data_IF_705092732548
#
_entry.id   IF_705092732548
#
_cell.length_a   1.000
_cell.length_b   1.000
_cell.length_c   1.000
_cell.angle_alpha   90.00
_cell.angle_beta   90.00
_cell.angle_gamma   90.00
#
_symmetry.space_group_name_H-M   'P 1'
#
loop_
_entity.id
_entity.type
_entity.pdbx_description
1 polymer ?
#
# COMPACT_ATOMS: atom_id res chain seq x y z
N UNK A 1 -16.47 1.31 6.17
CA UNK A 1 -16.46 0.65 5.80
C UNK A 1 -15.86 -0.98 5.78
N UNK A 2 -15.26 -1.76 6.48
CA UNK A 2 -14.52 -2.69 7.02
C UNK A 2 -14.47 -3.36 5.85
N UNK A 3 -13.36 -3.27 5.04
CA UNK A 3 -12.89 -4.54 4.18
C UNK A 3 -12.72 -6.17 4.81
N UNK A 4 -13.85 -6.93 3.85
CA UNK A 4 -13.91 -8.14 4.32
C UNK A 4 -12.33 -8.71 3.81
N UNK A 5 -11.82 -10.10 4.18
CA UNK A 5 -10.95 -11.03 4.08
C UNK A 5 -10.75 -11.05 2.14
N UNK A 6 -12.16 -11.94 2.29
CA UNK A 6 -12.31 -12.07 0.37
C UNK A 6 -12.09 -10.66 -0.29
N UNK A 7 -12.46 -9.67 -0.02
CA UNK A 7 -12.21 -8.40 -0.64
C UNK A 7 -11.05 -7.92 -1.26
N UNK A 8 -10.06 -8.45 0.52
CA UNK A 8 -8.66 -8.42 0.49
C UNK A 8 -8.08 -9.11 -0.53
N UNK A 9 -8.68 -10.19 -0.23
CA UNK A 9 -7.90 -11.39 -1.20
C UNK A 9 -7.99 -11.39 -2.72
N UNK A 10 -9.21 -10.77 -3.09
CA UNK A 10 -9.30 -10.33 -4.72
C UNK A 10 -8.20 -8.90 -5.07
N UNK A 11 -8.05 -8.37 -4.16
CA UNK A 11 -7.53 -7.01 -4.52
C UNK A 11 -5.51 -7.38 -4.14
N UNK A 12 -5.01 -8.43 -3.77
CA UNK A 12 -4.02 -8.81 -3.75
C UNK A 12 -3.70 -9.35 -5.46
N UNK A 13 -4.73 -10.67 -5.29
CA UNK A 13 -4.57 -11.35 -6.70
C UNK A 13 -4.86 -9.97 -7.96
N UNK A 14 -5.56 -8.99 -8.16
CA UNK A 14 -5.45 -7.81 -9.04
C UNK A 14 -4.12 -7.67 -9.08
N UNK A 15 -2.97 -7.52 -8.17
CA UNK A 15 -1.56 -6.67 -7.87
C UNK A 15 -0.91 -8.36 -8.36
N UNK A 16 -1.87 -9.62 -8.81
CA UNK A 16 -0.45 -10.41 -9.24
C UNK A 16 -0.28 -11.55 -8.12
N UNK A 17 -0.72 -11.45 -7.06
CA UNK A 17 -0.30 -12.42 -6.03
C UNK A 17 -1.05 -13.96 -6.47
N UNK A 18 -0.86 -15.01 -6.63
CA UNK A 18 -1.55 -15.92 -6.45
C UNK A 18 -2.21 -16.66 -5.29
N UNK A 19 -3.44 -15.97 -5.43
CA UNK A 19 -4.55 -17.04 -4.87
C UNK A 19 -5.47 -17.37 -5.42
N UNK A 20 -6.27 -18.43 -5.06
CA UNK A 20 -7.20 -19.06 -5.82
C UNK A 20 -8.43 -18.26 -5.51
N UNK A 21 -8.74 -17.29 -5.84
CA UNK A 21 -9.66 -16.10 -5.67
C UNK A 21 -9.76 -15.32 -6.91
N UNK A 22 -11.00 -14.42 -7.15
CA UNK A 22 -11.80 -14.25 -8.45
C UNK A 22 -10.37 -12.34 -7.90
N UNK A 23 -9.91 -12.50 -9.36
CA UNK A 23 -9.32 -10.85 -8.91
C UNK A 23 -10.13 -9.75 -9.19
N UNK A 24 -10.37 -8.58 -8.13
CA UNK A 24 -10.75 -6.79 -7.86
C UNK A 24 -10.80 -6.39 -9.74
N UNK A 25 -12.28 -6.42 -9.72
CA UNK A 25 -12.51 -5.70 -11.28
C UNK A 25 -11.50 -4.02 -11.14
N UNK A 26 -10.99 -3.38 -10.07
CA UNK A 26 -10.45 -2.17 -10.31
C UNK A 26 -9.14 -2.94 -9.63
N UNK A 27 -8.60 -1.44 -9.94
CA UNK A 27 -7.46 -1.21 -9.52
C UNK A 27 -7.17 -0.76 -8.13
N UNK A 28 -6.20 -1.76 -7.20
CA UNK A 28 -6.72 -0.86 -5.55
C UNK A 28 -5.92 0.35 -5.18
N UNK A 29 -6.06 0.78 -4.01
CA UNK A 29 -5.31 1.90 -3.88
C UNK A 29 -4.63 1.40 -3.11
N UNK A 30 -3.56 1.21 -3.07
CA UNK A 30 -2.09 0.38 -2.97
C UNK A 30 -1.77 0.26 -0.85
N UNK A 31 -1.69 1.96 -1.27
CA UNK A 31 -1.19 2.15 0.39
C UNK A 31 -2.55 1.31 1.73
N UNK A 32 -3.89 1.74 0.74
CA UNK A 32 -4.70 1.35 1.92
C UNK A 32 -4.89 0.11 1.86
N UNK A 33 -4.69 -0.57 0.98
CA UNK A 33 -4.50 -2.47 0.82
C UNK A 33 -3.47 -2.57 1.71
N UNK A 34 -2.05 -2.31 1.97
CA UNK A 34 -1.55 -1.85 3.28
C UNK A 34 -2.39 -2.24 4.55
N UNK A 35 -2.81 -1.01 4.68
CA UNK A 35 -3.52 -1.03 5.87
C UNK A 35 -4.62 -2.09 6.40
N UNK A 36 -5.34 -2.17 5.54
CA UNK A 36 -6.54 -3.33 5.33
C UNK A 36 -5.66 -4.69 5.67
N UNK A 37 -4.68 -4.95 5.01
CA UNK A 37 -3.57 -6.41 5.10
C UNK A 37 -3.20 -6.01 6.96
N UNK A 38 -2.55 -5.12 7.41
CA UNK A 38 -2.72 -5.08 8.73
C UNK A 38 -3.89 -5.53 9.54
N UNK A 39 -5.08 -5.08 9.37
CA UNK A 39 -6.39 -5.51 10.30
C UNK A 39 -6.62 -6.66 9.80
N UNK A 40 -6.25 -7.33 8.46
CA UNK A 40 -6.41 -9.03 8.17
C UNK A 40 -5.87 -9.95 8.19
N UNK A 41 -4.29 -9.51 8.12
CA UNK A 41 -3.50 -10.80 7.86
C UNK A 41 -3.27 -11.50 9.71
N UNK A 42 -3.87 -11.09 10.60
CA UNK A 42 -3.77 -11.80 12.02
C UNK A 42 -4.95 -13.14 11.30
N UNK A 43 -5.71 -12.95 10.86
CA UNK A 43 -6.69 -13.83 10.18
C UNK A 43 -6.74 -15.04 9.09
N UNK A 44 -4.96 -14.26 8.46
CA UNK A 44 -4.20 -15.39 7.33
C UNK A 44 -2.91 -15.03 7.20
N UNK A 45 -2.24 -16.42 7.84
CA UNK A 45 -0.92 -16.13 7.68
C UNK A 45 -0.51 -16.36 5.71
N UNK A 46 -1.40 -16.81 5.20
CA UNK A 46 -0.79 -16.60 3.58
C UNK A 46 -0.89 -15.13 3.16
N UNK A 47 -2.06 -14.67 3.27
CA UNK A 47 -2.43 -13.09 3.02
C UNK A 47 -0.86 -12.32 3.64
N UNK A 48 -0.55 -12.59 4.95
CA UNK A 48 0.60 -11.82 5.36
C UNK A 48 2.20 -12.15 5.00
N UNK A 49 2.22 -13.75 4.81
CA UNK A 49 3.26 -14.02 3.74
C UNK A 49 3.52 -13.28 2.48
N UNK A 50 2.41 -13.33 1.67
CA UNK A 50 2.59 -12.82 0.11
C UNK A 50 2.40 -11.63 0.32
N UNK A 51 1.68 -10.71 1.17
CA UNK A 51 2.10 -9.04 1.05
C UNK A 51 3.66 -8.94 1.32
N UNK A 52 4.26 -9.51 1.93
CA UNK A 52 5.81 -9.50 2.72
C UNK A 52 6.71 -9.53 1.12
N UNK A 53 6.30 -11.15 0.61
CA UNK A 53 6.85 -11.12 -1.02
C UNK A 53 6.60 -10.41 -1.68
N UNK A 54 4.96 -9.30 -1.67
CA UNK A 54 5.09 -8.61 -2.94
C UNK A 54 5.97 -7.64 -2.75
N UNK A 55 6.14 -7.53 -1.68
CA UNK A 55 6.70 -5.65 -1.17
C UNK A 55 7.93 -6.07 -1.14
N UNK A 56 9.04 -7.27 -1.28
CA UNK A 56 10.27 -7.20 -1.31
C UNK A 56 10.81 -7.19 -2.77
N UNK A 57 9.51 -7.50 -3.55
CA UNK A 57 9.94 -7.08 -4.89
C UNK A 57 9.26 -6.41 -5.74
N UNK A 58 8.04 -5.42 -5.40
CA UNK A 58 7.24 -4.06 -5.70
C UNK A 58 7.18 -3.24 -4.73
N UNK A 59 7.69 -3.40 -4.09
CA UNK A 59 7.70 -2.49 -2.71
C UNK A 59 7.83 -0.76 -3.09
N UNK A 60 8.68 -0.51 -4.41
CA UNK A 60 8.98 0.54 -4.98
C UNK A 60 7.75 1.14 -5.70
N UNK A 61 6.68 0.38 -6.02
CA UNK A 61 5.36 0.69 -6.38
C UNK A 61 4.45 1.64 -5.49
N UNK A 62 4.98 1.58 -3.97
CA UNK A 62 4.28 2.07 -2.98
C UNK A 62 4.81 3.70 -2.75
N UNK A 63 3.44 4.56 -2.39
CA UNK A 63 3.82 5.96 -2.39
C UNK A 63 4.30 6.22 -0.72
N UNK A 64 5.03 6.40 -0.41
CA UNK A 64 5.43 6.40 1.16
C UNK A 64 4.95 7.12 1.79
N UNK A 65 5.52 8.46 1.57
CA UNK A 65 5.08 9.76 2.13
C UNK A 65 3.36 9.83 2.47
N UNK A 66 2.83 8.95 1.50
CA UNK A 66 1.16 8.97 1.65
C UNK A 66 1.10 8.09 2.38
N UNK A 67 1.47 6.41 2.31
CA UNK A 67 1.29 5.41 3.20
C UNK A 67 1.79 5.96 4.73
N UNK A 68 2.71 6.74 5.02
CA UNK A 68 2.86 7.31 6.65
C UNK A 68 1.87 8.56 7.30
N UNK A 69 1.16 8.75 5.90
CA UNK A 69 0.04 9.86 6.68
C UNK A 69 -0.93 9.31 6.81
N UNK A 70 -1.19 7.89 5.62
CA UNK A 70 -2.48 7.29 5.83
C UNK A 70 -2.56 6.52 7.24
N UNK A 71 -1.09 5.70 7.47
CA UNK A 71 -1.08 5.14 8.78
C UNK A 71 -1.30 6.24 10.11
N UNK A 72 -0.88 7.62 9.95
CA UNK A 72 -1.06 8.10 11.27
C UNK A 72 -2.49 8.22 11.41
N UNK A 73 -3.38 8.49 9.91
CA UNK A 73 -4.92 8.90 10.10
C UNK A 73 -5.78 8.38 9.98
N UNK A 74 -5.48 6.79 9.28
CA UNK A 74 -6.69 5.98 9.32
C UNK A 74 -6.15 4.22 10.12
N UNK A 75 -4.93 4.16 10.23
CA UNK A 75 -4.44 2.92 11.08
C UNK A 75 -4.61 2.99 12.89
N UNK A 76 -5.79 2.29 12.70
CA UNK A 76 -5.87 1.86 14.37
C UNK A 76 -4.24 1.71 14.93
N UNK A 77 -4.16 2.02 16.39
CA UNK A 77 -3.19 1.54 16.99
C UNK A 77 -2.65 0.09 17.08
N UNK A 78 -3.86 -0.65 17.52
CA UNK A 78 -3.78 -1.89 17.55
C UNK A 78 -3.24 -2.97 16.31
N UNK A 79 -3.31 -1.91 15.57
CA UNK A 79 -2.99 -2.72 13.89
C UNK A 79 -1.41 -2.13 13.53
N UNK A 80 -1.24 -1.34 13.73
CA UNK A 80 0.39 -0.66 14.11
C UNK A 80 1.25 -1.61 14.05
N UNK A 81 1.65 -2.21 15.05
CA UNK A 81 2.52 -3.34 14.98
C UNK A 81 2.61 -4.52 14.26
N UNK A 82 1.68 -4.66 13.58
CA UNK A 82 1.21 -5.78 12.55
C UNK A 82 2.08 -5.23 11.17
N UNK A 83 1.69 -3.98 10.95
CA UNK A 83 2.09 -3.50 9.72
C UNK A 83 3.77 -3.28 10.05
N UNK A 84 3.66 -2.28 11.24
CA UNK A 84 5.39 -2.75 11.77
C UNK A 84 6.55 -3.46 11.37
N UNK A 85 5.91 -4.50 11.64
CA UNK A 85 6.57 -5.82 11.91
C UNK A 85 6.77 -6.58 10.14
N UNK A 86 5.02 -6.07 9.62
CA UNK A 86 5.06 -6.51 8.03
C UNK A 86 6.49 -5.70 7.22
N UNK A 87 6.19 -4.54 7.36
CA UNK A 87 7.32 -3.45 6.54
C UNK A 87 8.79 -4.08 7.16
N UNK A 88 9.19 -4.04 8.48
CA UNK A 88 10.63 -4.69 8.97
C UNK A 88 11.14 -5.56 8.44
N UNK A 89 10.35 -6.81 8.33
CA UNK A 89 10.49 -8.05 7.75
C UNK A 89 11.34 -7.61 6.37
N UNK A 90 10.10 -7.11 5.34
CA UNK A 90 10.64 -6.59 4.01
C UNK A 90 12.41 -5.79 4.00
N UNK A 91 12.19 -5.22 5.00
CA UNK A 91 13.41 -4.35 4.96
C UNK A 91 14.67 -5.46 5.76
N UNK A 92 14.21 -6.19 6.47
CA UNK A 92 15.20 -7.03 6.95
C UNK A 92 15.79 -8.15 6.07
N UNK A 93 14.54 -8.51 4.57
CA UNK A 93 14.69 -9.29 3.03
C UNK A 93 15.44 -8.73 2.11
N UNK A 94 15.35 -7.07 2.26
CA UNK A 94 15.70 -6.86 0.92
C UNK A 94 16.72 -5.90 1.26
N UNK A 95 17.46 -5.31 2.67
CA UNK A 95 18.45 -4.44 2.94
C UNK A 95 17.41 -2.92 2.43
N UNK A 96 16.32 -3.04 2.44
CA UNK A 96 16.36 -0.95 2.15
C UNK A 96 15.84 -0.60 3.04
N UNK A 97 15.96 0.68 3.33
CA UNK A 97 15.95 1.89 4.24
C UNK A 97 14.34 2.30 4.21
N UNK A 98 13.67 1.61 2.74
CA UNK A 98 12.51 2.42 2.37
C UNK A 98 11.38 2.59 2.72
N UNK A 99 10.89 1.84 4.19
CA UNK A 99 9.95 2.04 4.60
C UNK A 99 10.22 2.24 5.64
N UNK A 100 11.62 2.75 6.50
CA UNK A 100 11.93 3.52 8.04
C UNK A 100 11.08 3.86 8.59
N UNK A 101 10.66 5.51 8.02
CA UNK A 101 9.87 6.29 7.86
C UNK A 101 8.37 5.66 9.02
N UNK A 102 8.05 4.89 7.90
CA UNK A 102 6.51 4.22 8.03
C UNK A 102 6.75 3.24 9.11
N UNK A 103 7.82 2.60 9.66
CA UNK A 103 8.42 1.48 10.37
C UNK A 103 8.42 2.45 12.02
N UNK A 104 8.61 3.48 11.76
CA UNK A 104 9.03 4.61 13.31
C UNK A 104 7.94 5.06 13.90
N UNK A 105 6.79 4.85 12.95
CA UNK A 105 5.18 5.66 13.48
C UNK A 105 4.59 4.46 13.70
N UNK A 106 4.90 3.07 13.60
CA UNK A 106 4.41 1.44 13.97
C UNK A 106 5.05 1.23 15.46
N UNK A 107 4.38 1.38 16.78
CA UNK A 107 5.09 0.75 17.95
C UNK A 107 5.39 -1.10 17.85
N UNK A 108 5.70 -1.28 18.73
CA UNK A 108 5.81 -2.82 19.01
C UNK A 108 4.00 -2.80 19.79
N UNK A 109 3.59 -3.93 19.56
CA UNK A 109 2.48 -4.26 20.82
C UNK A 109 2.89 -4.15 22.82
N UNK A 110 1.82 -3.88 23.19
CA UNK A 110 1.86 -3.82 24.50
C UNK A 110 2.44 -4.73 24.80
N UNK A 111 1.77 -6.17 24.38
CA UNK A 111 1.87 -7.05 25.25
C UNK A 111 2.32 -8.33 23.84
N UNK A 112 3.27 -9.25 24.11
CA UNK A 112 3.64 -9.95 23.15
C UNK A 112 2.51 -11.35 23.24
N UNK A 113 1.81 -11.75 21.53
CA UNK A 113 1.41 -12.53 21.62
C UNK A 113 1.66 -13.31 20.33
N UNK A 114 1.04 -14.74 19.98
CA UNK A 114 0.91 -15.49 18.67
C UNK A 114 0.18 -14.16 17.71
N UNK A 115 0.88 -13.82 16.84
CA UNK A 115 0.89 -12.85 15.30
C UNK A 115 -0.58 -13.37 14.79
N UNK A 116 -0.80 -14.68 14.78
CA UNK A 116 -1.86 -15.03 13.85
C UNK A 116 -3.02 -15.71 15.24
N UNK A 117 -4.32 -15.39 14.35
CA UNK A 117 -5.47 -15.92 15.67
C UNK A 117 -5.64 -17.22 15.77
N UNK A 118 -5.57 -17.88 15.10
CA UNK A 118 -5.36 -18.99 15.05
C UNK A 118 -4.90 -19.88 16.08
N UNK A 119 -3.48 -19.24 16.25
CA UNK A 119 -2.21 -20.05 17.00
C UNK A 119 -3.11 -18.85 18.80
N UNK A 120 -3.50 -17.99 18.86
CA UNK A 120 -4.05 -17.04 19.96
C UNK A 120 -5.21 -18.31 20.87
N UNK A 121 -5.76 -19.03 19.79
CA UNK A 121 -7.19 -19.46 20.29
C UNK A 121 -6.65 -20.87 21.02
N UNK A 122 -5.79 -21.72 19.98
CA UNK A 122 -4.90 -22.64 20.46
C UNK A 122 -3.78 -22.53 21.36
N UNK A 123 -3.97 -23.11 22.81
CA UNK A 123 -2.75 -23.17 23.44
C UNK A 123 -1.17 -24.22 23.07
N UNK A 124 -1.30 -25.15 22.47
CA UNK A 124 -0.27 -25.73 21.57
C UNK A 124 0.27 -24.94 20.45
N UNK A 125 -0.54 -24.79 19.66
CA UNK A 125 -0.31 -23.54 18.85
C UNK A 125 0.91 -22.20 19.36
N UNK A 126 0.08 -21.72 20.55
CA UNK A 126 0.51 -20.27 21.11
C UNK A 126 1.94 -20.48 21.61
N UNK A 127 2.19 -22.05 22.22
CA UNK A 127 3.68 -22.06 22.83
C UNK A 127 4.63 -22.60 21.84
N UNK A 128 4.05 -23.26 20.93
CA UNK A 128 5.09 -23.47 19.56
C UNK A 128 5.24 -21.95 18.75
N UNK A 129 4.45 -20.97 18.81
CA UNK A 129 4.44 -19.67 17.94
C UNK A 129 5.50 -19.36 18.79
N UNK A 130 5.85 -19.16 20.43
CA UNK A 130 6.44 -18.26 21.25
C UNK A 130 7.94 -19.18 21.43
N UNK A 131 7.83 -20.34 21.33
CA UNK A 131 8.92 -21.00 21.10
C UNK A 131 10.23 -21.19 19.63
N UNK A 132 9.30 -20.76 18.73
CA UNK A 132 9.55 -20.79 17.34
C UNK A 132 9.57 -19.17 16.68
N UNK A 133 9.03 -18.11 17.43
CA UNK A 133 9.33 -16.72 16.99
C UNK A 133 10.50 -16.46 16.45
N UNK A 134 10.34 -15.92 15.01
CA UNK A 134 11.87 -14.98 14.58
C UNK A 134 11.80 -14.14 15.24
N UNK A 135 13.56 -13.71 15.51
CA UNK A 135 14.09 -12.84 16.37
C UNK A 135 13.50 -11.21 15.94
N UNK A 136 12.95 -10.97 14.51
CA UNK A 136 12.12 -9.83 14.19
C UNK A 136 10.80 -9.71 14.77
N UNK A 137 10.19 -10.80 14.77
CA UNK A 137 8.95 -11.26 15.61
C UNK A 137 8.75 -10.76 16.49
N UNK A 138 9.79 -11.30 17.52
CA UNK A 138 10.04 -10.85 18.53
C UNK A 138 10.25 -9.52 19.06
N UNK A 139 10.95 -8.77 18.49
CA UNK A 139 10.89 -6.97 18.51
C UNK A 139 9.34 -6.78 18.24
N UNK A 140 8.78 -6.93 17.62
CA UNK A 140 7.51 -6.47 17.81
C UNK A 140 6.50 -7.28 18.94
N UNK A 141 6.57 -7.95 19.54
CA UNK A 141 5.48 -8.60 20.38
C UNK A 141 4.71 -9.46 19.90
N UNK A 142 5.33 -9.72 18.66
CA UNK A 142 4.19 -10.43 17.84
C UNK A 142 4.62 -11.64 17.15
N UNK A 143 4.32 -13.25 18.00
CA UNK A 143 5.28 -14.15 17.42
C UNK A 143 4.72 -14.87 16.26
N UNK A 144 5.35 -14.61 15.58
CA UNK A 144 5.53 -15.24 13.88
C UNK A 144 6.83 -16.67 13.63
N UNK A 145 6.83 -17.55 13.20
CA UNK A 145 8.10 -18.17 12.48
C UNK A 145 8.47 -17.60 11.43
N UNK A 146 9.72 -17.81 11.35
CA UNK A 146 10.52 -16.94 10.29
C UNK A 146 9.72 -18.05 9.01
N UNK A 147 9.67 -16.92 7.96
CA UNK A 147 9.18 -17.56 6.48
C UNK A 147 9.69 -16.83 5.49
N UNK A 148 10.16 -17.88 4.68
CA UNK A 148 10.92 -16.98 3.33
C UNK A 148 9.78 -16.46 2.05
N UNK A 149 10.22 -15.15 1.22
CA UNK A 149 9.86 -14.75 0.33
C UNK A 149 9.48 -16.02 -0.49
N UNK A 150 8.30 -15.74 -1.05
CA UNK A 150 7.67 -16.95 -2.27
C UNK A 150 7.56 -16.29 -3.01
N UNK A 151 8.51 -15.94 -4.04
CA UNK A 151 8.32 -15.34 -5.78
C UNK A 151 7.76 -16.33 -6.83
N UNK A 152 7.60 -17.39 -6.79
CA UNK A 152 6.48 -17.58 -7.27
C UNK A 152 5.65 -18.06 -7.61
N UNK A 153 5.15 -17.46 -6.38
CA UNK A 153 3.64 -17.25 -6.09
C UNK A 153 3.19 -15.61 -6.46
N UNK A 154 4.17 -14.73 -7.57
CA UNK A 154 4.03 -13.79 -7.90
C UNK A 154 3.86 -13.83 -9.29
N UNK A 155 2.73 -12.56 -9.89
CA UNK A 155 3.14 -11.98 -11.17
C UNK A 155 3.91 -11.26 -11.78
N UNK A 156 4.82 -11.15 -12.83
CA UNK A 156 5.58 -10.57 -13.58
C UNK A 156 5.12 -9.18 -13.57
N UNK A 157 6.36 -7.57 -12.61
CA UNK A 157 6.15 -6.48 -12.98
C UNK A 157 5.23 -5.57 -14.10
N UNK A 158 5.00 -6.15 -15.14
CA UNK A 158 4.94 -6.54 -16.85
C UNK A 158 3.14 -6.76 -16.63
N UNK A 159 2.89 -7.96 -15.82
CA UNK A 159 1.56 -8.18 -15.97
C UNK A 159 0.69 -7.35 -14.64
N UNK A 160 1.34 -6.89 -13.92
CA UNK A 160 0.67 -6.01 -12.42
C UNK A 160 0.61 -4.37 -13.40
N UNK A 161 1.26 -4.39 -14.02
CA UNK A 161 1.07 -2.59 -14.81
C UNK A 161 0.45 -2.73 -16.45
N UNK A 162 0.23 -3.67 -16.79
CA UNK A 162 -1.04 -4.33 -17.62
C UNK A 162 -2.78 -4.16 -16.92
N UNK A 163 -2.35 -4.44 -15.96
CA UNK A 163 -3.83 -4.77 -15.46
C UNK A 163 -3.82 -3.25 -14.57
N UNK A 164 -2.87 -2.56 -14.07
CA UNK A 164 -2.92 -1.05 -13.21
C UNK A 164 -2.47 -0.43 -14.16
N UNK A 165 -3.08 0.30 -15.37
CA UNK A 165 -1.92 1.46 -15.81
C UNK A 165 -1.83 2.47 -14.91
N UNK A 166 -2.20 3.02 -13.90
CA UNK A 166 -1.97 3.98 -13.00
C UNK A 166 -1.27 4.05 -12.24
N UNK A 167 0.00 2.30 -12.14
CA UNK A 167 1.11 2.25 -11.15
C UNK A 167 2.20 2.88 -12.32
N UNK A 168 2.33 2.88 -13.62
CA UNK A 168 2.92 3.09 -14.86
C UNK A 168 3.95 4.20 -13.95
N UNK A 169 3.47 5.14 -13.44
CA UNK A 169 4.21 6.17 -13.36
C UNK A 169 4.86 6.21 -12.06
N UNK A 170 3.98 5.67 -10.89
CA UNK A 170 4.59 5.18 -9.36
C UNK A 170 6.04 4.42 -9.57
N UNK A 171 6.38 3.36 -10.98
CA UNK A 171 7.06 2.54 -11.20
C UNK A 171 8.45 3.72 -11.62
N UNK A 172 8.26 4.47 -12.45
CA UNK A 172 9.15 5.20 -12.89
C UNK A 172 9.55 6.25 -11.66
N UNK A 173 8.54 7.11 -10.67
CA UNK A 173 9.48 7.54 -9.69
C UNK A 173 9.21 6.95 -7.93
N UNK A 174 9.61 5.66 -8.53
CA UNK A 174 10.14 4.54 -6.87
C UNK A 174 9.82 4.99 -5.74
N UNK A 175 8.13 5.58 -5.91
CA UNK A 175 7.54 5.33 -4.19
C UNK A 175 8.18 6.65 -3.68
N UNK A 176 8.63 7.81 -4.38
CA UNK A 176 8.99 8.73 -3.36
C UNK A 176 7.91 9.94 -3.38
N UNK A 177 8.14 11.08 -3.02
CA UNK A 177 7.29 12.31 -2.80
C UNK A 177 5.97 12.76 -3.89
N UNK A 178 6.67 12.46 -5.19
CA UNK A 178 6.43 13.12 -6.08
C UNK A 178 5.26 11.35 -6.85
N UNK A 179 5.77 10.57 -6.38
CA UNK A 179 4.21 9.46 -6.41
C UNK A 179 3.32 9.58 -5.89
N UNK A 180 4.04 9.91 -4.69
CA UNK A 180 2.72 10.06 -3.15
C UNK A 180 1.86 11.13 -3.84
N UNK A 181 2.06 12.40 -4.75
CA UNK A 181 1.51 13.63 -5.13
C UNK A 181 0.31 12.89 -6.15
N UNK A 182 0.99 11.99 -6.74
CA UNK A 182 0.46 11.23 -8.16
C UNK A 182 -0.72 10.21 -7.51
N UNK A 183 -0.33 9.66 -6.45
CA UNK A 183 -1.47 8.71 -5.78
C UNK A 183 -2.38 9.52 -5.07
N UNK A 184 -1.92 10.69 -4.42
CA UNK A 184 -3.08 11.09 -3.37
C UNK A 184 -3.98 12.33 -4.69
N UNK A 185 -3.66 12.57 -5.77
CA UNK A 185 -4.69 13.03 -6.94
C UNK A 185 -5.57 12.12 -7.94
N UNK A 186 -5.00 10.77 -8.00
CA UNK A 186 -5.87 9.94 -9.22
C UNK A 186 -6.80 9.13 -7.74
N UNK A 187 -6.49 9.53 -6.45
CA UNK A 187 -7.25 8.62 -5.21
C UNK A 187 -8.58 9.80 -5.27
N UNK A 188 -8.29 11.19 -4.82
CA UNK A 188 -9.16 12.30 -4.63
C UNK A 188 -8.44 13.18 -5.20
N UNK A 189 -9.17 13.69 -6.42
CA UNK A 189 -9.02 14.72 -7.54
C UNK A 189 -9.36 16.30 -6.43
N UNK A 190 -9.78 16.53 -5.65
CA UNK A 190 -9.46 17.20 -4.84
C UNK A 190 -8.90 17.98 -4.29
N UNK A 191 -7.54 16.98 -3.75
CA UNK A 191 -6.79 17.41 -3.14
C UNK A 191 -5.81 17.57 -3.98
N UNK A 192 -5.81 18.27 -5.38
CA UNK A 192 -5.30 19.20 -6.04
C UNK A 192 -5.92 20.68 -5.86
N UNK A 193 -6.63 20.93 -5.01
CA UNK A 193 -7.81 22.45 -4.71
C UNK A 193 -6.24 23.33 -4.38
N UNK A 194 -5.47 23.03 -3.64
CA UNK A 194 -4.37 23.51 -3.16
C UNK A 194 -3.34 22.72 -2.92
N UNK A 195 -2.04 23.70 -2.40
CA UNK A 195 -0.92 23.04 -1.94
C UNK A 195 -0.62 22.27 -0.49
N UNK A 196 -1.31 22.97 -0.21
CA UNK A 196 -1.77 23.09 1.58
C UNK A 196 -2.51 21.39 1.33
N UNK A 197 -3.55 21.56 0.63
CA UNK A 197 -4.24 20.22 1.03
C UNK A 197 -3.35 19.36 0.56
N UNK A 198 -2.64 19.19 -0.49
CA UNK A 198 -1.82 18.32 -0.72
C UNK A 198 -0.72 17.81 0.22
N UNK A 199 -0.22 19.29 0.53
CA UNK A 199 1.10 18.11 1.38
C UNK A 199 0.25 17.61 2.80
N UNK A 200 -0.87 17.89 3.29
CA UNK A 200 -1.36 17.65 4.19
C UNK A 200 -1.87 16.23 3.70
N UNK A 201 -2.07 15.90 2.96
CA UNK A 201 -2.68 14.26 1.91
C UNK A 201 -1.21 13.49 2.16
N UNK A 202 0.20 14.32 1.89
CA UNK A 202 1.16 13.26 1.14
C UNK A 202 2.17 13.31 3.03
N UNK A 203 1.68 14.82 3.53
CA UNK A 203 2.42 14.11 5.31
C UNK A 203 4.07 14.95 4.81
N UNK A 204 3.96 15.81 4.05
CA UNK A 204 5.17 16.48 3.84
C UNK A 204 5.43 17.98 3.91
N UNK A 205 6.06 18.70 3.66
CA UNK A 205 6.32 19.92 3.95
C UNK A 205 5.51 20.94 2.44
N UNK A 206 5.06 21.76 2.38
CA UNK A 206 4.68 22.99 1.32
C UNK A 206 5.37 22.93 0.67
N UNK A 207 6.76 23.46 0.92
CA UNK A 207 7.93 23.68 0.24
C UNK A 207 8.12 22.21 -0.65
N UNK A 208 8.66 21.32 0.14
CA UNK A 208 8.57 20.01 -0.39
C UNK A 208 7.79 19.55 -1.74
N UNK A 209 6.52 19.54 -1.20
CA UNK A 209 5.34 19.56 -2.20
C UNK A 209 5.58 20.44 -3.71
N UNK A 210 6.15 21.99 -3.17
CA UNK A 210 5.72 22.80 -4.47
C UNK A 210 6.86 22.11 -4.92
N UNK A 211 8.43 22.23 -4.94
CA UNK A 211 9.15 21.84 -5.65
C UNK A 211 8.95 20.30 -6.46
N UNK A 212 8.02 19.62 -5.64
CA UNK A 212 8.11 18.21 -6.59
C UNK A 212 6.91 18.49 -8.02
N UNK A 213 6.20 19.64 -7.46
CA UNK A 213 4.71 19.79 -8.41
C UNK A 213 5.92 20.29 -9.20
N UNK A 214 6.70 21.15 -9.17
CA UNK A 214 7.74 22.03 -10.74
C UNK A 214 8.36 20.88 -11.07
N UNK A 215 8.79 19.85 -10.85
CA UNK A 215 9.46 18.68 -11.15
C UNK A 215 7.98 17.77 -11.93
N UNK A 216 6.88 18.01 -11.52
CA UNK A 216 6.10 17.13 -12.23
C UNK A 216 5.40 17.63 -13.22
N UNK A 217 4.90 19.08 -13.23
CA UNK A 217 4.81 19.89 -14.18
C UNK A 217 5.71 19.95 -15.55
N UNK A 218 7.27 19.96 -15.12
CA UNK A 218 8.04 20.00 -16.23
C UNK A 218 8.09 18.77 -17.15
N UNK A 219 8.21 17.37 -16.64
CA UNK A 219 8.22 16.39 -16.87
C UNK A 219 6.59 16.11 -17.58
N UNK A 220 5.84 17.05 -17.72
CA UNK A 220 4.77 16.61 -18.47
C UNK A 220 3.61 16.02 -17.75
N UNK A 221 3.45 15.92 -16.11
CA UNK A 221 2.44 14.40 -15.51
C UNK A 221 1.35 15.20 -15.07
N UNK A 222 1.70 16.58 -14.57
CA UNK A 222 0.36 17.05 -13.91
C UNK A 222 0.33 18.48 -14.82
N UNK A 223 -0.89 19.68 -14.56
CA UNK A 223 -0.99 20.69 -15.39
C UNK A 223 -1.67 21.82 -13.66
N UNK A 224 -1.09 22.81 -13.88
CA UNK A 224 -1.31 24.10 -12.81
C UNK A 224 -2.62 24.89 -13.57
N UNK A 225 -3.55 24.96 -13.34
CA UNK A 225 -5.21 25.54 -13.78
C UNK A 225 -5.39 26.70 -12.99
N UNK A 226 -5.80 27.74 -13.35
CA UNK A 226 -7.01 28.74 -12.49
C UNK A 226 -8.02 28.48 -12.95
N UNK A 227 -8.87 28.20 -11.71
CA UNK A 227 -10.21 28.41 -11.95
C UNK A 227 -10.99 29.38 -11.01
N UNK A 228 -11.19 30.44 -11.63
CA UNK A 228 -11.45 32.08 -11.21
C UNK A 228 -10.05 32.07 -10.11
N UNK A 229 -9.76 32.61 -8.96
CA UNK A 229 -8.86 33.32 -8.20
C UNK A 229 -8.10 31.71 -7.33
N UNK A 230 -8.82 30.54 -7.74
CA UNK A 230 -8.02 29.59 -7.22
C UNK A 230 -7.25 28.63 -8.02
N UNK A 231 -5.63 28.25 -7.77
CA UNK A 231 -4.71 27.25 -8.91
C UNK A 231 -5.84 26.02 -8.32
N UNK A 232 -5.55 25.24 -9.29
CA UNK A 232 -5.97 23.83 -9.19
C UNK A 232 -5.07 22.83 -9.96
N UNK A 233 -4.38 21.78 -9.10
CA UNK A 233 -3.73 20.79 -9.89
C UNK A 233 -4.26 19.75 -10.32
N UNK A 234 -4.10 19.34 -11.88
CA UNK A 234 -4.81 18.13 -11.84
C UNK A 234 -3.93 17.25 -12.79
N UNK A 235 -3.94 15.86 -12.59
CA UNK A 235 -3.41 14.81 -13.89
C UNK A 235 -3.38 15.00 -15.19
N UNK A 236 -2.42 15.06 -15.67
CA UNK A 236 -2.43 15.26 -17.37
C UNK A 236 -3.60 14.00 -17.98
N UNK A 237 -3.77 14.26 -18.87
CA UNK A 237 -4.55 13.31 -19.91
C UNK A 237 -4.37 11.95 -20.32
N UNK A 238 -2.86 11.86 -20.06
CA UNK A 238 -2.27 10.32 -19.95
C UNK A 238 -3.02 9.51 -19.23
N UNK A 239 -3.22 10.11 -17.93
CA UNK A 239 -3.46 9.89 -16.11
C UNK A 239 -4.58 9.58 -16.19
N UNK A 240 -5.79 10.51 -17.17
CA UNK A 240 -7.47 10.44 -16.93
C UNK A 240 -7.62 8.96 -18.09
N UNK A 241 -7.06 9.12 -19.15
CA UNK A 241 -7.55 8.45 -19.70
C UNK A 241 -7.90 6.61 -19.44
N UNK A 242 -6.80 6.33 -18.67
CA UNK A 242 -6.67 4.88 -17.63
C UNK A 242 -7.71 4.90 -16.62
N UNK A 243 -8.68 5.56 -16.19
CA UNK A 243 -9.70 5.46 -15.27
C UNK A 243 -10.70 5.33 -16.04
N UNK A 244 -10.97 6.58 -17.33
CA UNK A 244 -12.01 6.21 -18.16
C UNK A 244 -12.35 4.83 -19.09
N UNK A 245 -11.22 4.41 -19.47
CA UNK A 245 -10.87 2.50 -19.86
C UNK A 245 -11.90 1.62 -18.63
N UNK A 246 -11.32 1.83 -17.37
CA UNK A 246 -12.10 1.20 -16.56
C UNK A 246 -13.29 0.90 -15.87
N UNK A 247 -13.80 2.33 -15.89
CA UNK A 247 -15.32 3.04 -16.16
C UNK A 247 -16.60 2.44 -17.24
N UNK A 248 -15.56 2.57 -18.44
CA UNK A 248 -16.44 2.20 -19.83
C UNK A 248 -16.66 0.93 -19.72
N UNK A 249 -15.57 -0.14 -19.57
CA UNK A 249 -16.08 -1.66 -19.42
C UNK A 249 -16.89 -2.17 -18.30
N UNK A 250 -17.25 -1.73 -17.23
CA UNK A 250 -18.35 -1.78 -16.62
C UNK A 250 -19.45 -1.58 -16.77
N UNK A 251 -19.62 -0.55 -18.08
CA UNK A 251 -21.40 -0.71 -18.22
C UNK A 251 -21.91 -0.81 -18.98
N UNK A 252 -20.87 -1.92 -20.70
CA UNK A 252 -21.55 -2.52 -20.91
C UNK A 252 -21.76 -4.29 -21.14
N UNK A 253 -21.55 -4.66 -19.35
CA UNK A 253 -21.67 -6.15 -19.53
C UNK A 253 -23.17 -6.10 -18.20
N UNK A 254 -23.66 -4.94 -18.35
CA UNK A 254 -24.67 -5.67 -18.00
C UNK A 254 -26.22 -5.13 -18.68
N UNK A 255 -25.95 -5.25 -19.95
CA UNK A 255 -26.84 -5.64 -20.82
C UNK A 255 -26.52 -6.56 -21.80
N UNK A 256 -26.97 -7.15 -21.80
CA UNK A 256 -27.29 -9.33 -22.04
C UNK A 256 -27.30 -9.41 -21.70
#
# INVERSE_FOLDING_TARGET
MSCTLDHLIAQWTRLGVAFSAPSAKESPDLERLLLNTARRAPQNARVFILAVTWLCRYGDLVARHRLKRLVADELELEYRPVLGMLLATVREETGTAHFNAVIRDCPPADEAAPLFEIERKNEKLRRLAERHAAPISRQWNLWARAFRPKDEALRPVRWILERNPGYRIRADLKGDLRASIIAALADDPRAGESEVRLSRCCGATRSAVRDSLDDLETAGRIKRSHVGRRRRISLTGMELKNRAHGRRRSVRVANN
#
